data_IF_724773560988
#
_entry.id   IF_724773560988
#
_cell.length_a   1.000
_cell.length_b   1.000
_cell.length_c   1.000
_cell.angle_alpha   90.00
_cell.angle_beta   90.00
_cell.angle_gamma   90.00
#
_symmetry.space_group_name_H-M   'P 1'
#
loop_
_entity.id
_entity.type
_entity.pdbx_description
1 polymer ?
#
# COMPACT_ATOMS: atom_id res chain seq x y z
N UNK A 1 1.08 -16.45 4.32
CA UNK A 1 -0.27 -15.36 3.75
C UNK A 1 -0.31 -13.71 4.68
N UNK A 2 0.19 -13.07 4.00
CA UNK A 2 -0.07 -11.23 4.48
C UNK A 2 -1.18 -10.83 4.10
N UNK A 3 -1.63 -9.96 4.65
CA UNK A 3 -2.71 -9.63 5.06
C UNK A 3 -2.78 -8.29 5.55
N UNK A 4 -3.50 -6.93 5.32
CA UNK A 4 -3.06 -5.80 5.10
C UNK A 4 -4.67 -5.10 5.05
N UNK A 5 -5.25 -4.30 6.21
CA UNK A 5 -6.45 -3.92 6.14
C UNK A 5 -6.57 -2.74 6.91
N UNK A 6 -7.21 -1.90 5.70
CA UNK A 6 -7.40 -0.44 5.94
C UNK A 6 -6.03 0.91 6.21
N UNK A 7 -5.24 0.01 5.60
CA UNK A 7 -3.76 1.03 5.96
C UNK A 7 -4.13 2.55 5.45
N UNK A 8 -3.80 3.45 6.04
CA UNK A 8 -3.66 4.68 6.08
C UNK A 8 -2.58 5.58 6.39
N UNK A 9 -1.43 6.46 5.37
CA UNK A 9 -0.60 6.69 5.86
C UNK A 9 -0.63 8.55 5.17
N UNK A 10 0.28 9.04 6.12
CA UNK A 10 0.71 10.63 5.55
C UNK A 10 1.66 10.87 6.08
N UNK A 11 1.88 11.95 5.17
CA UNK A 11 3.02 12.84 5.58
C UNK A 11 2.87 14.23 5.72
N UNK A 12 2.77 14.89 7.11
CA UNK A 12 2.12 16.18 7.19
C UNK A 12 0.53 16.13 6.82
N UNK A 13 0.17 17.12 5.57
CA UNK A 13 -0.68 17.04 4.97
C UNK A 13 -1.03 16.57 3.75
N UNK A 14 -0.20 15.66 3.51
CA UNK A 14 -0.24 14.91 2.63
C UNK A 14 -0.66 13.46 2.48
N UNK A 15 -1.97 13.11 2.32
CA UNK A 15 -2.23 12.07 2.10
C UNK A 15 -1.78 10.59 1.34
N UNK A 16 -1.07 9.58 1.55
CA UNK A 16 -0.35 8.76 0.46
C UNK A 16 -1.05 7.54 0.64
N UNK A 17 -1.54 7.04 1.49
CA UNK A 17 -2.26 5.87 1.60
C UNK A 17 -3.48 6.04 1.93
N UNK A 18 -4.87 5.30 1.51
CA UNK A 18 -6.24 5.63 2.15
C UNK A 18 -6.67 4.70 1.89
N UNK A 19 -6.74 3.75 3.13
CA UNK A 19 -7.26 2.56 3.01
C UNK A 19 -7.17 1.50 2.22
N UNK A 20 -6.05 1.22 1.80
CA UNK A 20 -5.47 0.01 1.46
C UNK A 20 -5.82 -1.04 1.97
N UNK A 21 -6.44 -1.88 1.02
CA UNK A 21 -6.87 -3.66 1.58
C UNK A 21 -6.28 -4.47 0.71
N UNK A 22 -5.30 -4.78 0.95
CA UNK A 22 -4.06 -6.24 0.36
C UNK A 22 -4.29 -7.22 0.93
N UNK A 23 -4.73 -8.24 0.34
CA UNK A 23 -4.22 -9.98 0.49
C UNK A 23 -3.22 -10.44 -0.39
N UNK A 24 -2.53 -10.86 0.54
CA UNK A 24 -1.38 -11.67 -0.38
C UNK A 24 -1.42 -13.34 0.11
N UNK A 25 -1.45 -14.26 -0.97
CA UNK A 25 -1.43 -15.88 -0.49
C UNK A 25 -0.21 -16.02 -1.18
N UNK A 26 -0.25 -17.51 -0.44
CA UNK A 26 1.44 -18.12 -0.49
C UNK A 26 1.19 -18.33 -2.09
N UNK A 27 2.97 -18.19 -2.33
CA UNK A 27 2.84 -18.30 -3.93
C UNK A 27 2.86 -17.61 -4.80
N UNK A 28 1.94 -15.78 -4.20
CA UNK A 28 1.76 -15.46 -5.53
C UNK A 28 2.80 -14.19 -5.01
N UNK A 29 3.19 -13.97 -6.18
CA UNK A 29 4.06 -12.35 -6.92
C UNK A 29 3.44 -11.73 -6.77
N UNK A 30 3.81 -10.21 -5.65
CA UNK A 30 2.50 -9.11 -5.93
C UNK A 30 3.98 -8.13 -6.24
N UNK A 31 3.44 -6.91 -6.96
CA UNK A 31 4.53 -5.61 -7.39
C UNK A 31 3.32 -4.41 -7.59
N UNK A 32 3.58 -3.37 -6.69
CA UNK A 32 3.31 -1.96 -6.32
C UNK A 32 4.23 -1.13 -7.28
N UNK A 33 2.82 -0.36 -8.37
CA UNK A 33 3.60 0.35 -9.23
C UNK A 33 2.76 1.59 -9.52
N UNK A 34 2.94 2.90 -10.22
CA UNK A 34 2.62 4.22 -10.19
C UNK A 34 3.70 5.12 -9.99
N UNK A 35 3.54 6.63 -10.46
CA UNK A 35 3.84 7.67 -10.04
C UNK A 35 4.62 8.17 -8.89
N UNK A 36 6.04 8.47 -9.07
CA UNK A 36 6.91 9.11 -7.49
C UNK A 36 6.28 9.70 -6.36
N UNK A 37 5.82 9.63 -5.43
CA UNK A 37 5.58 10.53 -4.57
C UNK A 37 4.30 9.77 -4.04
N UNK A 38 3.51 8.70 -4.76
CA UNK A 38 2.23 8.29 -4.59
C UNK A 38 1.94 7.28 -3.44
N UNK A 39 3.00 7.09 -2.17
CA UNK A 39 3.11 5.78 -1.77
C UNK A 39 3.59 4.62 -1.96
N UNK A 40 4.50 4.57 -2.80
CA UNK A 40 4.69 2.97 -3.65
C UNK A 40 5.47 2.36 -2.27
N UNK A 41 6.49 3.19 -2.08
CA UNK A 41 7.42 2.78 -0.90
C UNK A 41 7.38 3.06 0.64
N UNK A 42 5.97 3.96 0.79
CA UNK A 42 5.98 3.78 2.06
C UNK A 42 4.27 3.50 1.99
#
# INVERSE_FOLDING_TARGET
MIEILSVEKSFGDLKVLKDINLKINKGEIFGIVGHSGVGKST
#
